data_IF_976603834458
#
_entry.id   IF_976603834458
#
_cell.length_a   1.000
_cell.length_b   1.000
_cell.length_c   1.000
_cell.angle_alpha   90.00
_cell.angle_beta   90.00
_cell.angle_gamma   90.00
#
_symmetry.space_group_name_H-M   'P 1'
#
loop_
_entity.id
_entity.type
_entity.pdbx_description
1 polymer ?
#
# COMPACT_ATOMS: atom_id res chain seq x y z
N UNK A 1 1.59 3.06 -1.80
CA UNK A 1 1.28 3.00 -3.16
C UNK A 1 -0.44 2.15 -3.06
N UNK A 2 -1.94 2.29 -3.87
CA UNK A 2 -2.73 1.67 -3.47
C UNK A 2 -2.38 0.78 -4.65
N UNK A 3 -3.55 0.00 -4.02
CA UNK A 3 -3.82 -1.30 -4.75
C UNK A 3 -4.25 -1.42 -6.04
N UNK A 4 -5.30 -0.15 -6.60
CA UNK A 4 -5.45 -0.51 -8.08
C UNK A 4 -4.39 0.38 -8.63
N UNK A 5 -3.59 1.07 -8.69
CA UNK A 5 -2.72 1.28 -9.30
C UNK A 5 -1.87 0.20 -9.46
N UNK A 6 -1.29 -0.52 -8.11
CA UNK A 6 -0.87 -1.68 -8.05
C UNK A 6 -1.53 -2.79 -9.44
N UNK A 7 -2.46 -3.08 -9.62
CA UNK A 7 -3.09 -3.87 -10.06
C UNK A 7 -3.26 -3.08 -11.54
N UNK A 8 -2.97 -1.75 -12.18
CA UNK A 8 -3.48 -1.38 -13.04
C UNK A 8 -2.18 -0.43 -13.81
N UNK A 9 -1.48 -0.92 -13.84
CA UNK A 9 0.34 0.26 -13.93
C UNK A 9 -0.22 0.91 -14.87
N UNK A 10 -0.85 1.31 -16.35
CA UNK A 10 -1.31 2.13 -17.13
C UNK A 10 -2.54 3.28 -16.77
N UNK A 11 -2.59 3.41 -15.35
CA UNK A 11 -4.00 4.31 -14.78
C UNK A 11 -3.35 5.21 -14.38
N UNK A 12 -3.70 6.51 -14.53
CA UNK A 12 -3.12 7.94 -13.65
C UNK A 12 -3.35 7.66 -12.56
N UNK A 13 -2.45 7.98 -11.64
CA UNK A 13 -2.65 8.26 -10.36
C UNK A 13 -3.52 9.49 -9.83
N UNK A 14 -4.87 9.03 -8.89
CA UNK A 14 -6.06 10.07 -9.07
C UNK A 14 -6.14 10.02 -7.53
N UNK A 15 -6.79 11.13 -7.02
CA UNK A 15 -6.76 11.45 -5.86
C UNK A 15 -7.57 10.54 -4.35
N UNK A 16 -8.05 9.35 -5.16
CA UNK A 16 -8.34 8.11 -4.57
C UNK A 16 -7.18 7.09 -4.09
N UNK A 17 -6.72 7.00 -5.12
CA UNK A 17 -5.27 6.36 -4.76
C UNK A 17 -4.20 7.42 -3.33
N UNK A 18 -4.21 8.11 -3.33
CA UNK A 18 -3.82 9.38 -2.75
C UNK A 18 -4.32 8.98 -0.70
N UNK A 19 -5.68 9.39 -0.95
CA UNK A 19 -6.66 8.75 0.11
C UNK A 19 -6.02 7.23 0.35
N UNK A 20 -6.74 6.44 -0.46
CA UNK A 20 -6.01 5.01 0.11
C UNK A 20 -4.38 4.55 0.53
N UNK A 21 -3.61 5.67 0.21
CA UNK A 21 -2.14 5.78 0.96
C UNK A 21 -1.91 6.26 1.80
N UNK A 22 -3.03 7.27 2.26
CA UNK A 22 -2.91 8.03 3.31
C UNK A 22 -3.71 7.17 4.87
N UNK A 23 -4.85 6.52 4.37
CA UNK A 23 -5.68 5.16 5.60
C UNK A 23 -4.49 4.37 5.66
N UNK A 24 -3.39 3.81 5.11
CA UNK A 24 -2.38 2.88 4.47
C UNK A 24 -1.28 3.42 5.69
N UNK A 25 -0.79 4.78 5.90
CA UNK A 25 -0.18 5.37 6.69
C UNK A 25 -0.81 5.32 7.56
N UNK A 26 -1.94 5.49 8.34
CA UNK A 26 -2.49 5.72 9.59
C UNK A 26 -2.23 4.63 10.19
N UNK A 27 -2.90 3.10 9.22
CA UNK A 27 -2.96 1.86 9.83
C UNK A 27 -1.36 1.45 10.09
N UNK A 28 -0.74 2.17 9.45
CA UNK A 28 1.09 1.48 9.58
C UNK A 28 1.41 2.07 11.06
N UNK A 29 0.93 3.60 10.74
CA UNK A 29 1.21 4.17 12.80
C UNK A 29 0.36 4.05 13.73
N UNK A 30 -0.99 3.08 13.34
CA UNK A 30 -1.42 2.51 14.47
C UNK A 30 -1.00 1.37 14.93
N UNK A 31 -0.58 0.59 13.55
CA UNK A 31 0.19 -0.76 13.69
C UNK A 31 1.45 -0.90 14.86
N UNK A 32 2.14 0.61 14.57
CA UNK A 32 3.67 0.50 15.15
C UNK A 32 3.32 1.22 16.45
N UNK A 33 2.52 2.08 16.57
CA UNK A 33 2.85 3.09 18.21
C UNK A 33 0.97 2.39 18.88
N UNK A 34 -0.20 1.86 18.74
CA UNK A 34 -1.17 1.70 19.27
C UNK A 34 -1.16 0.69 19.49
N UNK A 35 -1.51 0.11 20.86
CA UNK A 35 -1.83 -1.58 21.74
C UNK A 35 -3.50 -2.01 20.53
N UNK A 36 -3.12 -2.86 20.19
CA UNK A 36 -4.13 -3.59 19.54
C UNK A 36 -4.67 -5.00 19.77
N UNK A 37 -6.20 -5.23 19.20
CA UNK A 37 -6.41 -6.86 19.24
C UNK A 37 -5.77 -7.54 18.08
N UNK A 38 -4.60 -8.55 17.95
CA UNK A 38 -4.41 -8.68 17.02
C UNK A 38 -4.62 -10.68 16.59
N UNK A 39 -5.08 -10.88 16.03
CA UNK A 39 -5.17 -12.64 16.04
C UNK A 39 -4.06 -13.02 15.19
N UNK A 40 -3.27 -12.74 14.35
CA UNK A 40 -1.84 -12.93 13.91
C UNK A 40 -0.55 -12.22 14.33
N UNK A 41 -0.49 -12.92 15.68
CA UNK A 41 0.68 -13.14 16.72
C UNK A 41 1.97 -12.26 16.40
N UNK A 42 1.64 -11.13 15.91
CA UNK A 42 2.82 -10.22 16.01
C UNK A 42 2.16 -8.75 15.27
N UNK A 43 2.42 -7.56 15.46
CA UNK A 43 2.19 -6.42 14.31
C UNK A 43 2.91 -6.44 13.21
N UNK A 44 4.18 -7.09 13.72
CA UNK A 44 5.10 -7.44 12.16
C UNK A 44 4.76 -8.06 11.73
N UNK A 45 4.20 -9.10 11.57
CA UNK A 45 3.26 -9.94 10.77
C UNK A 45 2.31 -9.20 9.72
N UNK A 46 1.64 -8.98 10.10
CA UNK A 46 0.34 -7.59 9.43
C UNK A 46 1.54 -6.55 8.88
N UNK A 47 2.36 -5.98 9.32
CA UNK A 47 2.91 -4.66 8.53
C UNK A 47 3.37 -5.44 7.36
N UNK A 48 4.66 -6.55 7.46
CA UNK A 48 5.33 -7.64 6.52
C UNK A 48 4.44 -8.19 5.63
N UNK A 49 2.86 -8.03 6.08
CA UNK A 49 1.99 -9.04 4.76
C UNK A 49 1.42 -7.77 4.05
N UNK A 50 1.14 -6.38 4.46
CA UNK A 50 0.06 -6.00 4.03
C UNK A 50 1.64 -4.90 3.63
N UNK A 51 2.79 -4.16 3.97
CA UNK A 51 3.20 -3.39 3.18
C UNK A 51 4.56 -3.79 2.61
N UNK A 52 5.27 -4.76 2.84
CA UNK A 52 6.39 -5.44 2.37
C UNK A 52 6.17 -6.68 1.50
N UNK A 53 5.03 -6.96 1.54
CA UNK A 53 4.61 -8.62 0.28
C UNK A 53 5.01 -8.07 -1.00
N UNK A 54 5.54 -8.39 -1.47
CA UNK A 54 6.47 -8.23 -2.89
C UNK A 54 6.24 -9.75 -3.58
N UNK A 55 5.04 -10.08 -4.30
CA UNK A 55 4.96 -11.89 -4.93
C UNK A 55 5.11 -11.40 -6.44
N UNK A 56 5.78 -12.40 -7.09
CA UNK A 56 4.95 -12.38 -8.78
C UNK A 56 4.03 -13.78 -8.41
N UNK A 57 3.28 -13.80 -9.43
CA UNK A 57 2.11 -14.83 -9.74
C UNK A 57 2.92 -15.31 -10.92
N UNK A 58 2.27 -16.38 -11.16
CA UNK A 58 2.79 -17.76 -12.07
C UNK A 58 3.35 -16.93 -13.36
N UNK A 59 2.12 -16.07 -13.58
CA UNK A 59 2.87 -15.03 -15.22
C UNK A 59 3.88 -13.78 -15.09
N UNK A 60 4.48 -13.88 -13.95
CA UNK A 60 5.21 -12.69 -13.27
C UNK A 60 4.62 -11.59 -13.14
N UNK A 61 3.26 -11.49 -13.12
CA UNK A 61 2.48 -10.39 -12.51
C UNK A 61 2.40 -9.93 -11.23
N UNK A 62 2.73 -8.95 -10.84
CA UNK A 62 2.52 -8.31 -9.29
C UNK A 62 1.21 -8.70 -8.63
N UNK A 63 1.59 -9.72 -7.32
CA UNK A 63 0.47 -9.80 -7.04
C UNK A 63 0.04 -8.36 -5.24
N UNK A 64 0.96 -7.80 -5.10
CA UNK A 64 0.54 -6.74 -4.15
C UNK A 64 -0.61 -6.22 -4.00
N UNK A 65 -1.26 -5.85 -5.05
CA UNK A 65 -2.42 -4.85 -5.18
C UNK A 65 -3.27 -5.66 -4.22
N UNK A 66 -3.71 -7.31 -4.78
CA UNK A 66 -4.65 -7.99 -4.16
C UNK A 66 -4.50 -8.28 -2.87
N UNK A 67 -3.99 -8.42 -2.30
CA UNK A 67 -3.75 -8.41 -0.42
C UNK A 67 -4.45 -7.07 0.22
N UNK A 68 -3.90 -5.66 -0.12
CA UNK A 68 -4.10 -4.66 -0.12
C UNK A 68 -5.61 -4.46 -0.48
N UNK A 69 -6.14 -4.69 -1.37
CA UNK A 69 -7.38 -4.87 -1.64
C UNK A 69 -8.54 -5.67 -0.89
N UNK A 70 -7.80 -6.81 -0.45
CA UNK A 70 -9.14 -7.73 -0.18
C UNK A 70 -8.62 -7.33 1.78
N UNK A 71 -7.89 -6.71 1.91
CA UNK A 71 -7.26 -6.10 3.35
C UNK A 71 -8.60 -5.03 3.66
N UNK A 72 -8.92 -4.16 2.51
CA UNK A 72 -10.10 -3.24 2.48
C UNK A 72 -11.31 -3.51 2.47
N UNK A 73 -11.49 -4.59 1.40
CA UNK A 73 -12.85 -4.90 1.61
C UNK A 73 -13.29 -6.17 2.55
N UNK A 74 -12.54 -7.07 2.70
CA UNK A 74 -12.75 -7.91 3.80
C UNK A 74 -12.15 -8.29 4.78
N UNK A 75 -11.36 -7.05 5.37
CA UNK A 75 -10.66 -7.48 6.89
C UNK A 75 -9.54 -8.09 6.56
N UNK A 76 -9.20 -8.72 5.28
CA UNK A 76 -8.09 -10.01 5.58
C UNK A 76 -6.73 -9.19 5.75
N UNK A 77 -6.06 -10.54 7.03
CA UNK A 77 -4.92 -10.17 7.82
C UNK A 77 -4.98 -9.22 8.89
N UNK A 78 -6.07 -8.45 8.95
CA UNK A 78 -6.42 -8.25 10.33
C UNK A 78 -6.95 -8.80 11.04
N UNK A 79 -8.08 -9.15 11.24
CA UNK A 79 -9.18 -10.72 11.54
C UNK A 79 -10.20 -9.38 11.75
N UNK A 80 -11.83 -10.12 12.17
CA UNK A 80 -12.60 -9.81 12.38
C UNK A 80 -12.69 -9.20 13.69
N UNK A 81 -11.79 -9.61 14.40
CA UNK A 81 -11.77 -8.99 16.05
C UNK A 81 -10.58 -8.04 15.87
N UNK A 82 -9.83 -7.49 15.03
CA UNK A 82 -8.75 -6.66 15.21
C UNK A 82 -9.68 -5.20 15.69
N UNK A 83 -8.28 -4.43 16.47
CA UNK A 83 -9.19 -3.20 17.30
C UNK A 83 -8.08 -2.61 17.87
N UNK A 84 -8.42 -1.06 17.84
CA UNK A 84 -7.30 -0.59 18.25
C UNK A 84 -7.54 0.04 19.69
N UNK A 85 -6.81 -0.02 20.94
CA UNK A 85 -7.12 0.13 22.78
C UNK A 85 -6.85 2.14 22.41
N UNK A 86 -7.62 2.30 21.15
CA UNK A 86 -7.96 4.03 21.11
C UNK A 86 -9.24 4.20 20.20
N UNK A 87 -10.44 4.74 21.00
CA UNK A 87 -11.76 4.55 20.35
C UNK A 87 -11.39 5.84 19.55
N UNK A 88 -10.65 6.75 19.46
CA UNK A 88 -11.17 7.60 18.27
C UNK A 88 -10.27 7.09 16.59
N UNK A 89 -9.27 7.17 17.21
CA UNK A 89 -8.18 5.79 16.44
C UNK A 89 -8.33 4.83 15.59
N UNK A 90 -9.53 3.86 16.46
CA UNK A 90 -10.24 2.79 15.71
C UNK A 90 -11.54 2.56 15.12
N UNK A 91 -12.28 3.85 15.31
CA UNK A 91 -13.70 4.38 14.57
C UNK A 91 -13.25 5.25 13.51
N UNK A 92 -11.60 5.73 13.60
CA UNK A 92 -11.20 6.63 11.85
C UNK A 92 -10.76 5.62 11.06
N UNK A 93 -10.15 4.33 11.55
CA UNK A 93 -9.30 3.50 10.71
C UNK A 93 -10.67 2.61 9.95
N UNK A 94 -12.30 2.34 11.35
CA UNK A 94 -12.70 1.07 10.37
C UNK A 94 -13.59 2.29 9.36
N UNK A 95 -13.96 3.61 9.86
CA UNK A 95 -14.75 4.52 9.31
C UNK A 95 -13.74 4.80 8.00
N UNK A 96 -12.53 4.97 7.45
CA UNK A 96 -11.88 5.58 6.46
C UNK A 96 -11.73 4.07 5.19
N UNK A 97 -11.37 2.65 6.36
CA UNK A 97 -11.18 1.45 5.63
C UNK A 97 -12.82 1.26 4.99
N UNK A 98 -14.05 1.55 5.25
CA UNK A 98 -15.56 1.14 4.96
C UNK A 98 -15.43 2.18 3.26
N UNK A 99 -14.98 3.29 3.18
CA UNK A 99 -15.09 4.53 2.44
C UNK A 99 -13.95 3.89 1.33
N UNK A 100 -12.91 3.38 1.49
CA UNK A 100 -12.19 3.16 0.90
C UNK A 100 -12.33 1.67 -0.17
N UNK A 101 -12.88 0.64 0.74
CA UNK A 101 -13.43 -0.65 0.27
C UNK A 101 -14.62 -0.03 -0.71
N UNK A 102 -15.58 0.72 -0.37
CA UNK A 102 -16.34 0.64 -1.25
C UNK A 102 -15.79 1.57 -2.85
N UNK A 103 -15.11 2.14 -2.47
CA UNK A 103 -14.40 2.74 -4.09
C UNK A 103 -13.88 1.87 -4.58
N UNK A 104 -12.99 0.72 -4.10
CA UNK A 104 -12.54 -0.23 -4.59
C UNK A 104 -13.62 -1.19 -5.27
N UNK A 105 -14.52 -1.47 -4.49
CA UNK A 105 -16.14 -1.91 -4.99
C UNK A 105 -16.18 -1.63 -6.45
N UNK A 106 -16.55 -0.13 -6.61
CA UNK A 106 -17.29 0.20 -6.69
C UNK A 106 -16.41 0.45 -8.88
N UNK A 107 -14.93 0.37 -8.39
CA UNK A 107 -14.13 0.33 -9.54
C UNK A 107 -13.88 -0.99 -10.30
N UNK A 108 -13.65 -1.87 -10.06
CA UNK A 108 -13.66 -3.22 -9.62
C UNK A 108 -15.19 -3.95 -10.53
N UNK A 109 -16.26 -3.69 -10.29
CA UNK A 109 -17.35 -3.41 -10.92
C UNK A 109 -17.59 -2.48 -12.44
N UNK A 110 -16.70 -1.44 -12.45
CA UNK A 110 -17.31 -0.73 -13.92
C UNK A 110 -15.63 -1.72 -14.85
N UNK A 111 -14.85 -2.57 -14.52
CA UNK A 111 -13.64 -3.11 -14.65
C UNK A 111 -14.58 -4.37 -15.44
N UNK A 112 -15.14 -4.87 -14.47
CA UNK A 112 -15.84 -6.33 -15.05
C UNK A 112 -17.07 -5.48 -15.97
N UNK A 113 -18.00 -4.61 -15.93
CA UNK A 113 -18.90 -4.17 -16.93
C UNK A 113 -18.02 -4.14 -18.22
N UNK A 114 -16.77 -3.57 -18.80
CA UNK A 114 -16.01 -3.03 -20.00
C UNK A 114 -16.07 -4.30 -20.63
N UNK A 115 -15.35 -5.54 -19.36
CA UNK A 115 -15.05 -6.97 -19.90
C UNK A 115 -16.05 -7.52 -20.91
N UNK A 116 -17.25 -7.57 -20.21
CA UNK A 116 -18.44 -7.90 -20.49
C UNK A 116 -19.10 -7.27 -21.98
N UNK A 117 -18.93 -6.12 -22.19
CA UNK A 117 -19.05 -6.11 -23.84
C UNK A 117 -18.75 -6.52 -24.88
N UNK A 118 -17.51 -7.17 -24.86
CA UNK A 118 -16.78 -8.14 -25.82
C UNK A 118 -17.31 -9.77 -25.70
N UNK A 119 -18.10 -10.10 -24.63
CA UNK A 119 -18.57 -11.31 -24.50
C UNK A 119 -19.34 -11.55 -25.48
N UNK A 120 -19.58 -12.79 -26.41
CA UNK A 120 -20.94 -13.24 -26.91
C UNK A 120 -21.53 -13.33 -26.89
N UNK A 121 -23.21 -12.93 -27.17
CA UNK A 121 -24.09 -12.84 -27.06
C UNK A 121 -24.71 -14.82 -26.20
N UNK A 122 -24.18 -15.32 -26.72
CA UNK A 122 -24.43 -16.69 -26.06
C UNK A 122 -23.90 -16.93 -24.33
N UNK A 123 -23.49 -16.34 -24.47
CA UNK A 123 -22.78 -16.44 -22.70
C UNK A 123 -23.94 -15.02 -21.96
N UNK A 124 -24.18 -14.17 -22.38
CA UNK A 124 -25.41 -13.25 -21.76
C UNK A 124 -26.64 -14.22 -21.44
N UNK A 125 -27.30 -14.97 -22.50
CA UNK A 125 -28.47 -16.28 -22.12
C UNK A 125 -27.94 -17.22 -21.03
N UNK A 126 -26.78 -17.70 -20.73
CA UNK A 126 -26.73 -18.47 -20.20
C UNK A 126 -26.53 -18.59 -18.75
N UNK A 127 -26.14 -16.86 -18.25
CA UNK A 127 -25.95 -16.02 -16.94
C UNK A 127 -27.31 -15.88 -16.45
N UNK A 128 -28.35 -14.85 -17.28
CA UNK A 128 -28.82 -14.57 -16.60
C UNK A 128 -30.04 -14.92 -15.57
N UNK A 129 -29.97 -16.12 -14.75
CA UNK A 129 -30.43 -16.37 -13.91
C UNK A 129 -30.37 -16.88 -12.49
N UNK A 130 -29.32 -16.05 -12.29
CA UNK A 130 -28.41 -15.87 -11.00
C UNK A 130 -28.67 -14.43 -10.57
N UNK A 131 -29.70 -14.57 -9.36
CA UNK A 131 -29.94 -12.95 -8.93
C UNK A 131 -30.14 -12.10 -9.17
N UNK A 132 -31.09 -11.10 -8.47
CA UNK A 132 -31.14 -9.95 -9.03
C UNK A 132 -29.80 -8.87 -8.74
N UNK A 133 -29.45 -8.01 -10.04
CA UNK A 133 -28.44 -7.11 -9.70
C UNK A 133 -28.54 -6.45 -8.92
N UNK A 134 -28.27 -5.99 -7.86
CA UNK A 134 -27.69 -4.81 -7.01
C UNK A 134 -27.08 -3.67 -7.59
N UNK A 135 -28.48 -3.18 -8.35
CA UNK A 135 -27.51 -1.75 -9.05
C UNK A 135 -26.69 -1.27 -8.38
N UNK A 136 -24.73 -0.85 -8.77
CA UNK A 136 -23.75 -0.49 -8.40
C UNK A 136 -24.46 0.88 -7.91
N UNK A 137 -23.89 1.25 -6.58
CA UNK A 137 -24.42 3.22 -6.35
C UNK A 137 -23.97 3.66 -6.91
N UNK A 138 -24.13 5.17 -8.19
CA UNK A 138 -23.45 5.81 -9.00
C UNK A 138 -22.31 6.34 -8.10
N UNK A 139 -20.88 6.67 -8.93
CA UNK A 139 -19.60 6.98 -8.47
C UNK A 139 -20.22 8.41 -7.48
N UNK A 140 -20.72 9.10 -8.22
CA UNK A 140 -21.26 10.33 -7.40
C UNK A 140 -21.79 10.11 -5.86
N UNK A 141 -22.44 9.33 -5.17
CA UNK A 141 -22.85 8.90 -4.17
C UNK A 141 -21.81 8.19 -3.84
N UNK A 142 -20.58 7.98 -4.24
CA UNK A 142 -19.81 7.52 -3.06
C UNK A 142 -18.87 8.10 -1.88
N UNK A 143 -18.82 7.65 -0.88
CA UNK A 143 -18.04 8.39 0.59
C UNK A 143 -17.24 9.31 -0.20
N UNK A 144 -15.95 8.49 -0.93
CA UNK A 144 -14.32 8.76 -1.11
C UNK A 144 -14.74 9.59 -2.90
N UNK A 145 -15.53 10.36 -2.95
CA UNK A 145 -15.81 11.01 -4.35
C UNK A 145 -14.58 11.74 -4.05
N UNK A 146 -14.34 12.86 -2.72
CA UNK A 146 -13.82 13.48 -2.86
C UNK A 146 -12.42 13.63 -1.55
N UNK A 147 -11.68 14.08 -0.85
CA UNK A 147 -11.16 14.47 0.35
C UNK A 147 -12.30 14.68 1.61
N UNK A 148 -13.73 15.35 1.56
CA UNK A 148 -13.99 16.09 2.28
C UNK A 148 -14.63 15.20 3.10
N UNK A 149 -14.98 13.90 3.07
CA UNK A 149 -15.50 12.74 4.15
C UNK A 149 -14.21 12.07 4.96
N UNK A 150 -13.08 12.23 4.47
CA UNK A 150 -11.51 12.06 5.15
C UNK A 150 -11.25 13.46 5.72
N UNK A 151 -11.31 14.16 5.31
CA UNK A 151 -11.26 15.66 6.02
C UNK A 151 -11.78 15.41 7.06
N UNK A 152 -13.03 15.72 7.34
CA UNK A 152 -14.20 15.55 8.24
C UNK A 152 -13.95 14.66 9.35
N UNK A 153 -13.86 13.41 9.00
CA UNK A 153 -13.39 12.29 10.03
C UNK A 153 -12.59 12.40 10.60
N UNK A 154 -11.54 12.74 9.81
CA UNK A 154 -9.91 13.03 10.82
C UNK A 154 -10.48 14.67 12.17
N UNK A 155 -11.17 15.38 11.39
CA UNK A 155 -11.25 16.58 12.25
C UNK A 155 -12.24 15.72 13.55
N UNK A 156 -13.34 14.91 12.92
CA UNK A 156 -13.93 14.59 14.29
C UNK A 156 -13.08 13.88 15.11
N UNK A 157 -12.50 12.64 14.90
CA UNK A 157 -11.20 11.77 15.99
C UNK A 157 -10.18 13.16 16.36
N UNK A 158 -9.78 13.88 16.11
CA UNK A 158 -9.15 14.71 16.50
C UNK A 158 -9.99 15.50 17.34
N UNK A 159 -10.79 15.56 17.71
CA UNK A 159 -11.73 16.46 18.81
C UNK A 159 -11.97 15.38 20.12
N UNK A 160 -11.85 14.30 19.85
CA UNK A 160 -12.11 13.45 20.98
C UNK A 160 -10.92 13.74 21.51
N UNK A 161 -11.20 13.68 23.20
CA UNK A 161 -10.07 14.05 24.39
C UNK A 161 -9.71 12.54 24.38
N UNK A 162 -10.13 11.40 23.99
CA UNK A 162 -9.50 9.91 24.54
C UNK A 162 -8.71 9.11 23.75
N UNK A 163 -7.64 10.28 23.83
CA UNK A 163 -6.36 9.32 22.53
C UNK A 163 -5.66 8.73 23.85
N UNK A 164 -5.06 7.91 23.20
CA UNK A 164 -3.90 7.51 24.78
C UNK A 164 -2.85 8.92 24.65
N UNK A 165 -1.89 8.32 25.67
CA UNK A 165 -1.12 9.32 26.48
C UNK A 165 0.28 7.83 26.50
N UNK A 166 0.07 7.64 26.16
CA UNK A 166 1.48 6.58 26.40
C UNK A 166 1.14 5.76 24.99
N UNK A 167 1.75 6.40 23.77
CA UNK A 167 1.91 6.26 22.37
C UNK A 167 3.54 6.21 22.16
N UNK A 168 4.29 5.53 22.90
CA UNK A 168 5.75 5.28 22.75
C UNK A 168 6.01 3.83 21.56
N UNK A 169 6.30 4.22 20.80
CA UNK A 169 6.39 3.46 20.01
C UNK A 169 7.67 2.48 20.85
N UNK A 170 6.84 0.95 20.64
CA UNK A 170 7.67 -0.17 21.32
C UNK A 170 9.18 -1.07 20.25
N UNK A 171 9.65 -0.13 19.71
CA UNK A 171 10.55 -0.18 18.71
C UNK A 171 11.50 -1.61 19.06
N UNK A 172 12.23 -1.55 20.20
CA UNK A 172 13.12 -2.58 20.69
C UNK A 172 12.44 -4.25 19.96
N UNK A 173 11.11 -4.01 20.41
CA UNK A 173 10.54 -5.48 20.21
C UNK A 173 10.23 -5.71 18.66
N UNK A 174 10.03 -4.82 17.91
CA UNK A 174 9.55 -5.01 16.52
C UNK A 174 11.52 -5.43 16.00
N UNK A 175 11.84 -4.52 16.33
CA UNK A 175 13.91 -5.07 15.81
C UNK A 175 14.24 -5.97 16.36
N UNK A 176 13.96 -6.71 17.58
CA UNK A 176 14.64 -7.83 18.38
C UNK A 176 13.38 -9.56 17.66
N UNK A 177 12.09 -8.85 16.96
CA UNK A 177 11.65 -9.94 16.14
C UNK A 177 11.86 -9.82 15.09
N UNK A 178 12.35 -8.51 14.27
CA UNK A 178 13.25 -8.65 13.04
C UNK A 178 14.63 -9.22 12.83
N UNK A 179 15.07 -9.36 13.88
CA UNK A 179 16.69 -10.18 13.93
C UNK A 179 16.27 -11.16 13.77
N UNK A 180 15.46 -12.31 14.77
CA UNK A 180 15.15 -13.13 15.38
C UNK A 180 14.62 -14.05 13.98
N UNK A 181 13.77 -13.43 12.91
CA UNK A 181 13.42 -13.69 11.26
C UNK A 181 14.49 -13.52 10.64
N UNK A 182 15.33 -12.77 10.65
CA UNK A 182 16.46 -12.42 10.10
C UNK A 182 17.39 -13.95 9.89
N UNK A 183 17.50 -13.82 11.25
CA UNK A 183 18.57 -14.94 11.65
C UNK A 183 17.92 -16.55 11.48
N UNK A 184 16.69 -16.74 11.28
CA UNK A 184 15.96 -17.92 10.95
C UNK A 184 15.84 -18.23 9.51
N UNK A 185 15.76 -17.06 8.71
CA UNK A 185 15.84 -17.15 7.23
C UNK A 185 17.77 -17.56 6.75
N UNK A 186 18.43 -17.16 7.36
CA UNK A 186 20.08 -17.36 6.96
C UNK A 186 20.05 -19.01 7.52
N UNK A 187 19.85 -19.57 8.48
CA UNK A 187 19.88 -20.35 8.70
C UNK A 187 19.21 -21.66 7.93
N UNK A 188 17.97 -21.52 7.52
CA UNK A 188 17.30 -22.22 6.59
C UNK A 188 18.17 -22.54 4.92
N UNK A 189 18.64 -21.41 4.33
CA UNK A 189 19.52 -21.37 3.73
C UNK A 189 20.54 -22.20 3.84
N UNK A 190 21.52 -21.89 4.76
CA UNK A 190 22.75 -22.94 4.66
C UNK A 190 22.24 -24.52 5.25
N UNK A 191 21.46 -24.65 5.71
CA UNK A 191 20.89 -26.32 5.27
C UNK A 191 20.42 -26.36 4.12
N UNK A 192 20.03 -25.80 3.26
CA UNK A 192 19.34 -26.10 1.91
C UNK A 192 20.73 -26.27 1.33
N UNK A 193 21.57 -24.78 1.37
CA UNK A 193 23.33 -25.47 0.49
C UNK A 193 23.96 -26.71 1.04
N UNK A 194 23.70 -26.80 2.31
CA UNK A 194 24.07 -28.52 2.71
C UNK A 194 23.81 -29.49 2.61
N UNK A 195 22.85 -29.65 1.90
CA UNK A 195 22.11 -31.26 2.09
C UNK A 195 21.86 -31.38 0.32
N UNK A 196 21.82 -30.25 -0.21
CA UNK A 196 21.60 -30.32 -1.56
C UNK A 196 22.96 -30.78 -2.61
N UNK A 197 24.51 -31.55 -1.31
CA UNK A 197 24.95 -32.09 -2.09
C UNK A 197 25.34 -32.44 -3.38
N UNK A 198 25.60 -31.00 -4.33
CA UNK A 198 26.03 -30.82 -5.50
C UNK A 198 27.92 -30.45 -5.24
N UNK A 199 28.53 -31.22 -5.93
CA UNK A 199 29.53 -30.09 -5.84
C UNK A 199 29.88 -29.32 -6.15
N UNK A 200 30.51 -28.21 -5.88
CA UNK A 200 30.82 -26.67 -6.25
C UNK A 200 32.23 -27.34 -7.06
N UNK A 201 31.28 -27.19 -7.92
CA UNK A 201 32.11 -26.90 -9.79
C UNK A 201 33.16 -25.13 -9.38
N UNK A 202 34.50 -25.49 -8.60
CA UNK A 202 35.46 -24.85 -8.65
C UNK A 202 35.70 -24.02 -9.55
N UNK A 203 34.66 -23.10 -10.67
CA UNK A 203 34.95 -22.82 -11.72
C UNK A 203 35.71 -21.31 -11.44
N UNK A 204 36.86 -21.14 -11.41
CA UNK A 204 37.71 -19.92 -11.72
C UNK A 204 37.27 -19.03 -12.57
N UNK A 205 37.62 -17.85 -12.52
CA UNK A 205 37.93 -16.49 -13.51
C UNK A 205 36.60 -16.07 -14.20
N UNK A 206 36.44 -15.60 -14.12
CA UNK A 206 36.31 -13.71 -14.67
C UNK A 206 36.32 -12.32 -13.42
N UNK A 207 36.74 -11.55 -13.86
CA UNK A 207 37.26 -10.17 -13.15
C UNK A 207 37.19 -9.47 -13.71
N UNK A 208 35.83 -9.15 -14.68
CA UNK A 208 35.51 -7.71 -15.32
C UNK A 208 34.31 -7.20 -15.64
N UNK A 209 32.66 -7.55 -15.18
CA UNK A 209 32.20 -6.71 -15.30
C UNK A 209 31.35 -5.78 -14.00
N UNK A 210 32.38 -5.71 -12.83
CA UNK A 210 31.86 -4.95 -11.77
C UNK A 210 31.96 -3.27 -11.79
N UNK A 211 32.90 -3.10 -12.96
CA UNK A 211 32.91 -1.87 -13.42
C UNK A 211 32.09 -0.60 -14.36
N UNK A 212 31.78 -1.50 -14.81
CA UNK A 212 30.45 -0.98 -15.98
C UNK A 212 29.36 0.01 -15.35
N UNK A 213 28.90 -0.65 -14.54
CA UNK A 213 27.37 -0.79 -13.56
C UNK A 213 28.04 0.80 -12.31
N UNK A 214 29.03 0.80 -11.83
CA UNK A 214 29.44 1.27 -10.93
C UNK A 214 29.38 3.12 -11.74
N UNK A 215 30.31 2.92 -12.77
CA UNK A 215 30.43 4.27 -13.70
C UNK A 215 28.84 5.07 -14.08
N UNK A 216 28.04 4.08 -14.72
CA UNK A 216 26.88 4.33 -15.24
C UNK A 216 25.62 5.50 -13.68
N UNK A 217 25.87 4.89 -12.57
CA UNK A 217 24.84 5.33 -11.37
C UNK A 217 25.80 7.01 -11.28
N UNK A 218 27.07 6.93 -11.11
CA UNK A 218 27.95 8.16 -11.23
C UNK A 218 27.70 9.29 -11.88
N UNK A 219 26.89 9.21 -13.45
CA UNK A 219 26.45 10.12 -14.13
C UNK A 219 25.53 10.16 -14.05
N UNK A 220 23.97 9.81 -13.74
CA UNK A 220 22.78 10.00 -13.37
C UNK A 220 22.67 10.41 -12.20
N UNK A 221 23.53 10.87 -10.79
CA UNK A 221 23.07 11.43 -9.95
C UNK A 221 23.95 13.18 -10.30
N UNK A 222 25.07 13.26 -10.85
CA UNK A 222 25.63 14.18 -11.69
C UNK A 222 24.75 15.05 -11.81
N UNK A 223 23.97 14.58 -13.41
CA UNK A 223 23.12 15.42 -13.82
C UNK A 223 22.09 15.60 -13.63
N UNK A 224 21.09 15.01 -12.42
CA UNK A 224 20.21 15.55 -11.80
C UNK A 224 20.32 16.29 -10.71
N UNK A 225 21.77 16.83 -10.18
CA UNK A 225 21.55 18.09 -9.28
C UNK A 225 22.13 19.47 -9.74
N UNK A 226 23.06 19.14 -11.10
CA UNK A 226 23.09 19.98 -12.32
C UNK A 226 21.62 21.01 -12.44
N UNK A 227 20.77 20.45 -12.72
CA UNK A 227 19.14 20.98 -13.54
C UNK A 227 18.58 21.49 -12.01
N UNK A 228 18.46 21.10 -10.92
CA UNK A 228 17.84 21.95 -9.58
C UNK A 228 18.60 23.08 -9.68
N UNK A 229 19.90 23.19 -9.72
CA UNK A 229 20.71 24.40 -9.43
C UNK A 229 20.06 25.96 -10.09
N UNK A 230 18.97 25.61 -11.53
CA UNK A 230 19.16 26.45 -12.43
C UNK A 230 17.45 27.22 -12.21
N UNK A 231 16.70 26.32 -11.48
CA UNK A 231 15.67 26.79 -11.34
C UNK A 231 15.31 27.75 -9.86
N UNK A 232 16.49 28.51 -9.09
CA UNK A 232 16.52 29.45 -8.17
C UNK A 232 16.55 30.66 -8.06
N UNK A 233 16.62 31.30 -9.42
CA UNK A 233 17.44 32.46 -9.83
C UNK A 233 16.22 33.10 -10.33
N UNK A 234 15.21 33.15 -10.39
CA UNK A 234 13.57 33.52 -11.28
C UNK A 234 12.92 34.76 -10.20
N UNK A 235 12.97 34.73 -8.71
CA UNK A 235 11.90 35.69 -8.11
C UNK A 235 11.98 36.68 -7.62
N UNK A 236 12.43 38.08 -7.77
CA UNK A 236 12.40 38.80 -7.07
C UNK A 236 12.25 39.77 -7.22
N UNK A 237 11.34 40.62 -7.64
CA UNK A 237 10.77 42.42 -8.19
C UNK A 237 9.21 42.96 -8.05
N UNK A 238 8.78 42.48 -7.38
CA UNK A 238 7.64 43.53 -7.56
C UNK A 238 7.32 44.76 -6.34
N UNK A 239 7.58 45.72 -7.15
CA UNK A 239 7.89 47.25 -6.50
C UNK A 239 5.95 47.16 -6.02
N UNK A 240 5.84 47.65 -4.14
CA UNK A 240 4.52 48.44 -3.60
C UNK A 240 4.94 50.06 -4.13
N UNK A 241 3.64 50.42 -4.78
CA UNK A 241 3.49 51.40 -4.84
C UNK A 241 2.34 51.71 -3.52
N UNK A 242 2.78 52.94 -2.48
CA UNK A 242 1.50 53.23 -2.12
C UNK A 242 0.33 54.33 -2.53
N UNK A 243 -0.86 54.32 -2.08
CA UNK A 243 -1.33 55.48 -2.47
C UNK A 243 -1.56 56.99 -1.39
N UNK A 244 -1.86 57.88 -1.58
CA UNK A 244 -1.91 58.89 -0.97
C UNK A 244 -3.82 59.11 -0.56
#
# INVERSE_FOLDING_TARGET
>A
MSSLLLLKHHEVHTIQDDMESFVLLLLYYGLRYLQHTGAFGSSLSIIEHIFDYEGKDENGGTIGGKTKETMFTKANYLGNNFQFHSTPFDNLIKSAFQAVGQWIEAENLKTQSQVSQGSTYFERLVNASARPASVPPPLSSLTLRDHTFMSSLFHLALSDTRWPTDDAANDSKFQEERQQRKEKKRGKRRRDRENSGSPVRKNSRSSTSKSLLAQTWHEYTTRKTARLSTMQVGEGSVRRSAPN
#
